data_IF_898979116335
#
_entry.id   IF_898979116335
#
_cell.length_a   1.000
_cell.length_b   1.000
_cell.length_c   1.000
_cell.angle_alpha   90.00
_cell.angle_beta   90.00
_cell.angle_gamma   90.00
#
_symmetry.space_group_name_H-M   'P 1'
#
loop_
_entity.id
_entity.type
_entity.pdbx_description
1 polymer ?
#
# COMPACT_ATOMS: atom_id res chain seq x y z
N UNK A 1 -2.38 -21.05 -9.01
CA UNK A 1 -0.96 -19.94 -9.07
C UNK A 1 -1.09 -19.09 -7.64
N UNK A 2 0.65 -19.26 -7.04
CA UNK A 2 0.20 -18.53 -5.54
C UNK A 2 1.05 -17.08 -6.22
N UNK A 3 0.67 -15.84 -5.90
CA UNK A 3 1.40 -14.58 -6.03
C UNK A 3 1.08 -13.66 -4.60
N UNK A 4 2.29 -12.97 -4.94
CA UNK A 4 2.59 -11.46 -3.42
C UNK A 4 1.84 -10.67 -3.85
N UNK A 5 0.98 -9.40 -3.53
CA UNK A 5 0.99 -8.45 -3.69
C UNK A 5 1.31 -7.33 -3.12
N UNK A 6 1.89 -6.25 -3.61
CA UNK A 6 2.58 -5.69 -3.57
C UNK A 6 2.02 -3.84 -3.08
N UNK A 7 1.48 -3.25 -2.09
CA UNK A 7 0.67 -2.02 -2.35
C UNK A 7 1.75 -0.85 -1.98
N UNK A 8 2.30 -0.23 -2.48
CA UNK A 8 3.17 0.94 -2.12
C UNK A 8 1.93 2.42 -1.99
N UNK A 9 1.97 2.68 -0.60
CA UNK A 9 1.21 4.13 -0.09
C UNK A 9 2.42 4.80 0.51
N UNK A 10 1.94 6.17 -0.47
CA UNK A 10 3.29 7.29 -0.34
C UNK A 10 1.80 8.44 -0.33
N UNK A 11 2.39 8.75 1.16
CA UNK A 11 1.45 9.64 2.01
C UNK A 11 1.85 11.47 0.78
N UNK A 12 2.81 11.78 0.55
CA UNK A 12 3.79 12.67 -0.29
C UNK A 12 3.00 12.67 -1.51
N UNK A 13 1.49 12.69 -1.91
CA UNK A 13 1.20 12.86 -3.37
C UNK A 13 1.00 14.02 -3.34
N UNK A 14 1.44 14.83 -4.53
CA UNK A 14 0.80 16.59 -4.92
C UNK A 14 -0.46 16.42 -5.73
N UNK A 15 -1.12 15.44 -6.13
CA UNK A 15 -2.80 15.67 -6.77
C UNK A 15 -3.71 15.52 -5.79
N UNK A 16 -3.16 14.86 -4.61
CA UNK A 16 -4.17 14.51 -3.38
C UNK A 16 -3.64 14.43 -2.20
N UNK A 17 -3.64 15.85 -1.63
CA UNK A 17 -2.27 15.58 -0.30
C UNK A 17 -2.43 14.08 0.63
N UNK A 18 -2.42 13.31 1.56
CA UNK A 18 -2.84 13.21 2.36
C UNK A 18 -3.66 11.38 1.69
N UNK A 19 -3.76 11.45 0.28
CA UNK A 19 -4.86 10.39 -0.07
C UNK A 19 -4.84 8.79 0.68
N UNK A 20 -3.63 8.44 1.30
CA UNK A 20 -3.84 7.08 1.77
C UNK A 20 -4.51 6.94 2.80
N UNK A 21 -4.65 8.16 3.78
CA UNK A 21 -5.37 8.09 4.81
C UNK A 21 -6.89 9.12 4.64
N UNK A 22 -7.57 9.55 3.13
CA UNK A 22 -8.84 9.94 2.68
C UNK A 22 -9.74 8.59 2.89
N UNK A 23 -10.87 9.26 3.90
CA UNK A 23 -12.00 8.65 4.21
C UNK A 23 -12.53 8.68 3.09
N UNK A 24 -13.12 7.05 2.64
CA UNK A 24 -13.67 6.56 2.21
C UNK A 24 -14.56 5.62 2.75
N UNK A 25 -16.03 6.02 2.93
CA UNK A 25 -17.15 5.46 3.82
C UNK A 25 -16.29 4.63 4.84
N UNK A 26 -16.11 5.53 5.49
CA UNK A 26 -15.87 5.49 7.02
C UNK A 26 -14.56 4.77 7.13
N UNK A 27 -13.96 4.01 6.02
CA UNK A 27 -12.41 3.75 6.21
C UNK A 27 -11.29 3.97 5.28
N UNK A 28 -9.80 4.65 5.56
CA UNK A 28 -8.63 5.19 4.90
C UNK A 28 -8.89 4.22 3.48
N UNK A 29 -8.38 5.20 2.13
CA UNK A 29 -8.22 4.59 1.26
C UNK A 29 -7.51 3.14 1.40
N UNK A 30 -6.07 3.65 1.51
CA UNK A 30 -5.39 2.80 1.52
C UNK A 30 -5.84 1.09 2.38
N UNK A 31 -7.07 0.78 3.06
CA UNK A 31 -7.36 -0.05 3.97
C UNK A 31 -8.05 -1.05 3.16
N UNK A 32 -9.13 -0.06 2.07
CA UNK A 32 -9.83 -0.33 0.84
C UNK A 32 -8.62 -1.43 -0.18
N UNK A 33 -7.77 -1.07 -0.57
CA UNK A 33 -7.13 -0.98 -1.52
C UNK A 33 -6.55 -2.14 -0.99
N UNK A 34 -5.83 -2.83 0.49
CA UNK A 34 -5.30 -3.86 1.04
C UNK A 34 -6.29 -4.72 0.83
N UNK A 35 -7.37 -5.15 1.26
CA UNK A 35 -8.65 -5.98 1.51
C UNK A 35 -9.22 -6.24 -0.19
N UNK A 36 -9.09 -5.19 -0.88
CA UNK A 36 -9.32 -5.90 -2.41
C UNK A 36 -8.11 -6.69 -3.01
N UNK A 37 -6.69 -6.29 -2.70
CA UNK A 37 -5.50 -7.50 -2.67
C UNK A 37 -6.05 -8.78 -2.16
N UNK A 38 -6.44 -8.64 -0.92
CA UNK A 38 -6.46 -9.89 -0.14
C UNK A 38 -7.40 -11.04 -0.37
N UNK A 39 -8.84 -10.14 -0.80
CA UNK A 39 -9.62 -10.69 -1.69
C UNK A 39 -9.18 -11.80 -3.48
N UNK A 40 -8.01 -10.67 -3.90
CA UNK A 40 -8.38 -11.51 -5.20
C UNK A 40 -6.76 -12.75 -4.88
N UNK A 41 -7.61 -13.29 -4.03
CA UNK A 41 -6.62 -14.74 -4.12
C UNK A 41 -5.14 -14.53 -3.73
N UNK A 42 -4.51 -13.30 -3.49
CA UNK A 42 -3.13 -13.36 -3.26
C UNK A 42 -2.68 -13.71 -2.03
N UNK A 43 -1.98 -14.45 -1.71
CA UNK A 43 -0.96 -15.66 -0.70
C UNK A 43 -1.09 -14.68 0.11
N UNK A 44 -0.12 -13.51 0.36
CA UNK A 44 0.39 -12.54 0.76
C UNK A 44 0.02 -11.13 0.53
N UNK A 45 0.11 -9.64 1.18
CA UNK A 45 -0.15 -9.11 0.81
C UNK A 45 0.73 -8.15 1.83
N UNK A 46 1.51 -7.34 1.11
CA UNK A 46 2.36 -6.44 1.97
C UNK A 46 2.61 -4.91 1.17
N UNK A 47 1.79 -3.72 2.43
CA UNK A 47 2.02 -2.62 2.08
C UNK A 47 3.22 -1.77 2.33
N UNK A 48 3.83 -0.82 1.73
CA UNK A 48 4.96 0.10 1.52
C UNK A 48 4.81 1.32 1.81
N UNK A 49 4.88 1.78 2.97
CA UNK A 49 4.45 3.00 3.39
C UNK A 49 6.04 4.04 3.70
N UNK A 50 5.75 5.06 3.89
CA UNK A 50 7.01 6.10 4.76
C UNK A 50 6.35 6.69 5.84
N UNK A 51 5.27 6.49 5.74
CA UNK A 51 4.13 7.81 6.43
C UNK A 51 3.76 6.35 8.00
N UNK A 52 4.21 7.44 9.54
CA UNK A 52 3.71 6.39 10.48
C UNK A 52 1.88 6.41 10.44
N UNK A 53 1.09 7.33 10.38
CA UNK A 53 -0.47 7.17 10.29
C UNK A 53 -1.31 6.35 9.74
N UNK A 54 -0.52 5.75 8.14
CA UNK A 54 -0.65 5.03 7.16
C UNK A 54 -0.77 3.73 7.97
N UNK A 55 0.70 3.48 8.32
CA UNK A 55 1.17 1.94 8.79
C UNK A 55 0.30 1.86 10.05
N UNK A 56 -0.12 2.62 10.72
CA UNK A 56 -1.02 2.75 11.96
C UNK A 56 -2.73 2.19 11.54
N UNK A 57 -2.81 3.01 10.52
CA UNK A 57 -4.26 2.71 9.87
C UNK A 57 -4.36 1.09 9.39
N UNK A 58 -3.46 0.75 8.77
CA UNK A 58 -3.47 -0.45 8.11
C UNK A 58 -3.17 -1.79 9.37
N UNK A 59 -2.52 -1.40 10.36
CA UNK A 59 -2.51 -2.05 11.45
C UNK A 59 -3.50 -2.59 12.37
N UNK A 60 -4.20 -0.97 12.34
CA UNK A 60 -6.12 -1.19 13.22
C UNK A 60 -6.59 -1.99 12.19
N UNK A 61 -6.18 -2.10 10.56
CA UNK A 61 -7.09 -3.05 9.93
C UNK A 61 -7.03 -4.25 9.90
N UNK A 62 -6.35 -4.73 11.00
CA UNK A 62 -5.62 -6.35 10.53
C UNK A 62 -4.32 -6.59 9.46
N UNK A 63 -4.21 -5.41 8.95
CA UNK A 63 -2.62 -5.42 8.26
C UNK A 63 -1.45 -6.21 8.99
N UNK A 64 -1.22 -7.28 8.37
CA UNK A 64 -0.06 -8.59 8.20
C UNK A 64 1.10 -8.69 8.22
N UNK A 65 1.45 -7.64 7.30
CA UNK A 65 2.57 -7.29 6.98
C UNK A 65 2.84 -5.88 6.06
N UNK A 66 2.85 -4.87 6.83
CA UNK A 66 2.86 -3.25 7.10
C UNK A 66 4.62 -2.97 7.11
N UNK A 67 5.21 -2.23 5.83
CA UNK A 67 6.86 -1.97 5.77
C UNK A 67 6.79 -0.90 5.66
N UNK A 68 7.07 -0.05 6.66
CA UNK A 68 8.16 1.28 6.95
C UNK A 68 9.28 1.37 6.14
N UNK A 69 9.15 1.54 4.71
CA UNK A 69 10.27 2.00 4.00
C UNK A 69 10.96 3.46 4.18
N UNK A 70 11.80 3.90 4.93
CA UNK A 70 12.28 4.68 5.02
C UNK A 70 13.74 5.36 3.71
N UNK A 71 13.62 4.47 2.67
CA UNK A 71 14.29 4.57 1.82
C UNK A 71 13.59 5.67 0.47
N UNK A 72 13.78 6.83 0.17
CA UNK A 72 13.56 7.66 -0.57
C UNK A 72 13.67 7.22 -2.08
N UNK A 73 13.29 6.12 -2.06
CA UNK A 73 13.41 5.74 -4.07
C UNK A 73 12.09 6.46 -4.03
N UNK A 74 12.43 7.99 -4.40
CA UNK A 74 11.13 8.69 -6.21
C UNK A 74 11.57 7.85 -7.26
N UNK A 75 10.63 7.14 -7.22
CA UNK A 75 10.01 7.14 -8.63
C UNK A 75 9.12 5.31 -8.61
N UNK A 76 7.61 6.47 -8.77
CA UNK A 76 6.72 5.23 -9.33
C UNK A 76 7.20 4.81 -10.76
N UNK A 77 6.90 3.50 -11.36
CA UNK A 77 7.27 3.14 -12.29
C UNK A 77 8.86 2.23 -12.89
N UNK A 78 9.01 1.74 -12.05
CA UNK A 78 10.13 0.63 -12.93
C UNK A 78 9.25 -0.28 -13.83
N UNK A 79 8.82 -0.13 -14.68
CA UNK A 79 8.55 -1.14 -15.32
C UNK A 79 8.89 -2.60 -15.41
N UNK A 80 8.20 -3.42 -14.75
CA UNK A 80 8.75 -4.81 -14.90
C UNK A 80 8.77 -5.39 -16.63
N UNK A 81 9.99 -4.74 -17.19
CA UNK A 81 10.10 -4.89 -18.37
C UNK A 81 11.43 -5.83 -18.44
N UNK A 82 11.89 -7.18 -18.64
CA UNK A 82 12.80 -7.88 -19.16
C UNK A 82 12.68 -9.33 -18.69
N UNK A 83 12.31 -10.32 -19.54
CA UNK A 83 12.22 -10.32 -20.89
C UNK A 83 13.97 -10.88 -21.02
N UNK A 84 14.11 -12.24 -21.09
CA UNK A 84 15.30 -13.28 -21.49
C UNK A 84 15.41 -14.35 -20.34
#
# INVERSE_FOLDING_TARGET
>A
MSFIAIIPSRYASTRLPGEPLADIVGKPMVVHVMAQAQASGAERVIVATDHPNVHRALLQAGGKRVVINPAKHHSGNKRLAKGG
#
